data_IF_010912383120
#
_entry.id   IF_010912383120
#
_cell.length_a   1.000
_cell.length_b   1.000
_cell.length_c   1.000
_cell.angle_alpha   90.00
_cell.angle_beta   90.00
_cell.angle_gamma   90.00
#
_symmetry.space_group_name_H-M   'P 1'
#
loop_
_entity.id
_entity.type
_entity.pdbx_description
1 polymer ?
#
# COMPACT_ATOMS: atom_id res chain seq x y z
N UNK A 1 36.05 -10.90 -40.44
CA UNK A 1 34.68 -10.07 -39.88
C UNK A 1 34.59 -10.04 -38.38
N UNK A 2 34.07 -8.98 -37.45
CA UNK A 2 34.06 -9.11 -36.03
C UNK A 2 32.43 -8.88 -35.71
N UNK A 3 32.94 -9.85 -34.40
CA UNK A 3 31.22 -9.95 -33.64
C UNK A 3 30.75 -8.99 -32.55
N UNK A 4 29.68 -8.54 -33.04
CA UNK A 4 29.27 -7.49 -32.09
C UNK A 4 29.43 -7.94 -30.69
N UNK A 5 29.75 -6.88 -29.95
CA UNK A 5 30.07 -6.74 -28.69
C UNK A 5 28.74 -6.82 -28.15
N UNK A 6 28.20 -7.36 -26.86
CA UNK A 6 26.94 -7.09 -26.09
C UNK A 6 27.65 -6.47 -25.00
N UNK A 7 26.87 -5.06 -25.27
CA UNK A 7 27.35 -3.94 -24.30
C UNK A 7 26.47 -4.36 -22.81
N UNK A 8 27.60 -4.81 -21.88
CA UNK A 8 27.56 -3.96 -20.40
C UNK A 8 26.17 -3.97 -19.73
N UNK A 9 25.91 -5.20 -19.65
CA UNK A 9 24.70 -4.82 -18.99
C UNK A 9 25.07 -5.01 -17.31
N UNK A 10 25.26 -3.54 -16.95
CA UNK A 10 26.31 -3.32 -15.24
C UNK A 10 25.35 -4.48 -14.08
N UNK A 11 25.23 -5.55 -14.08
CA UNK A 11 25.31 -6.70 -13.33
C UNK A 11 25.28 -6.24 -12.09
N UNK A 12 25.98 -5.38 -11.57
CA UNK A 12 26.08 -5.16 -10.42
C UNK A 12 24.70 -3.56 -10.18
N UNK A 13 24.22 -3.22 -10.80
CA UNK A 13 23.33 -1.89 -11.39
C UNK A 13 21.92 -2.94 -10.59
N UNK A 14 21.91 -3.69 -11.35
CA UNK A 14 20.89 -5.04 -11.19
C UNK A 14 20.57 -5.43 -9.71
N UNK A 15 21.88 -6.15 -9.25
CA UNK A 15 22.10 -6.78 -8.33
C UNK A 15 21.61 -5.61 -6.89
N UNK A 16 22.26 -4.62 -7.52
CA UNK A 16 21.71 -3.34 -6.31
C UNK A 16 20.55 -2.97 -6.13
N UNK A 17 19.64 -2.98 -7.71
CA UNK A 17 18.36 -2.86 -7.37
C UNK A 17 17.60 -4.10 -6.90
N UNK A 18 17.75 -5.08 -6.93
CA UNK A 18 17.55 -6.65 -6.27
C UNK A 18 17.50 -6.73 -5.17
N UNK A 19 18.88 -6.19 -4.61
CA UNK A 19 18.89 -5.91 -3.32
C UNK A 19 18.41 -5.44 -2.20
N UNK A 20 18.08 -4.14 -3.23
CA UNK A 20 17.34 -3.09 -2.30
C UNK A 20 15.51 -3.55 -2.61
N UNK A 21 15.10 -3.93 -3.10
CA UNK A 21 14.15 -3.98 -3.27
C UNK A 21 13.49 -6.08 -2.13
N UNK A 22 14.68 -6.63 -1.99
CA UNK A 22 14.90 -7.64 -1.30
C UNK A 22 14.59 -7.32 0.14
N UNK A 23 15.96 -6.46 0.29
CA UNK A 23 16.15 -6.03 1.76
C UNK A 23 15.17 -4.91 2.25
N UNK A 24 14.00 -4.37 1.09
CA UNK A 24 12.78 -3.60 1.37
C UNK A 24 12.15 -4.59 2.28
N UNK A 25 12.26 -6.07 1.41
CA UNK A 25 10.81 -7.01 1.62
C UNK A 25 11.39 -7.52 3.06
N UNK A 26 12.73 -7.95 3.00
CA UNK A 26 12.87 -8.39 4.08
C UNK A 26 13.25 -7.37 5.49
N UNK A 27 13.04 -6.50 5.43
CA UNK A 27 13.02 -5.71 6.87
C UNK A 27 11.39 -5.18 6.61
N UNK A 28 10.72 -5.59 5.44
CA UNK A 28 8.99 -5.41 6.01
C UNK A 28 8.76 -6.83 6.23
N UNK A 29 9.83 -7.93 6.73
CA UNK A 29 9.13 -9.48 6.66
C UNK A 29 8.05 -10.22 5.50
N UNK A 30 7.27 -10.99 5.89
CA UNK A 30 5.83 -11.46 6.10
C UNK A 30 5.27 -10.16 6.79
N UNK A 31 5.09 -8.91 7.07
CA UNK A 31 4.08 -8.21 7.60
C UNK A 31 5.28 -7.16 8.68
N UNK A 32 6.40 -7.02 8.37
CA UNK A 32 7.22 -5.58 8.74
C UNK A 32 6.60 -4.38 8.22
N UNK A 33 6.38 -3.73 8.46
CA UNK A 33 6.00 -2.15 7.91
C UNK A 33 6.99 -1.38 7.41
N UNK A 34 7.55 -1.55 6.00
CA UNK A 34 8.04 -0.75 5.06
C UNK A 34 6.94 1.00 5.07
N UNK A 35 7.96 1.54 4.83
CA UNK A 35 6.78 3.05 4.41
C UNK A 35 6.04 3.06 3.80
N UNK A 36 4.76 3.06 3.88
CA UNK A 36 3.99 2.89 2.98
C UNK A 36 2.05 3.14 3.13
N UNK A 37 1.75 3.10 1.98
CA UNK A 37 0.14 4.12 2.15
C UNK A 37 -0.62 2.65 1.75
N UNK A 38 -1.65 2.57 2.88
CA UNK A 38 -2.11 1.01 3.61
C UNK A 38 -4.15 1.67 3.41
N UNK A 39 -4.73 1.34 2.64
CA UNK A 39 -6.03 1.24 2.55
C UNK A 39 -6.52 -0.26 2.52
N UNK A 40 -7.55 0.26 4.15
CA UNK A 40 -8.00 -1.60 4.74
C UNK A 40 -9.85 -1.07 4.42
N UNK A 41 -9.82 -2.32 3.48
CA UNK A 41 -11.19 -2.55 2.76
C UNK A 41 -11.69 -3.31 3.17
N UNK A 42 -13.43 -3.80 3.38
CA UNK A 42 -13.97 -5.00 2.91
C UNK A 42 -14.80 -4.94 1.47
N UNK A 43 -14.90 -5.96 1.18
CA UNK A 43 -15.43 -6.16 -0.28
C UNK A 43 -17.05 -6.22 -0.26
N UNK A 44 -17.40 -6.26 0.94
CA UNK A 44 -18.92 -5.65 1.17
C UNK A 44 -19.43 -4.65 1.28
N UNK A 45 -17.93 -3.61 0.61
CA UNK A 45 -18.76 -1.86 0.48
C UNK A 45 -19.29 -2.00 -1.06
N UNK A 46 -19.97 -0.33 -1.31
CA UNK A 46 -20.71 -0.58 -2.64
C UNK A 46 -19.58 -0.80 -3.61
N UNK A 47 -19.93 -1.20 -4.79
CA UNK A 47 -18.89 -1.00 -6.05
C UNK A 47 -18.58 -0.05 -6.31
N UNK A 48 -19.32 1.45 -6.29
CA UNK A 48 -18.36 2.67 -6.28
C UNK A 48 -17.40 3.00 -5.57
N UNK A 49 -17.69 3.02 -4.15
CA UNK A 49 -16.54 2.89 -3.25
C UNK A 49 -15.57 2.19 -3.77
N UNK A 50 -15.70 1.16 -3.86
CA UNK A 50 -14.63 -0.04 -4.35
C UNK A 50 -13.81 0.61 -5.27
N UNK A 51 -14.68 0.99 -6.76
CA UNK A 51 -13.68 1.81 -7.87
C UNK A 51 -13.14 2.77 -7.43
N UNK A 52 -13.69 3.48 -6.70
CA UNK A 52 -12.82 5.17 -6.26
C UNK A 52 -11.61 4.70 -5.81
N UNK A 53 -11.23 3.93 -4.23
CA UNK A 53 -10.39 3.43 -3.81
C UNK A 53 -9.60 2.91 -4.62
N UNK A 54 -9.78 1.46 -5.09
CA UNK A 54 -8.67 1.38 -6.27
C UNK A 54 -8.62 2.19 -7.08
N UNK A 55 -8.63 2.94 -7.66
CA UNK A 55 -8.22 4.06 -8.41
C UNK A 55 -7.21 4.68 -7.79
N UNK A 56 -7.96 5.75 -6.65
CA UNK A 56 -7.12 6.61 -5.75
C UNK A 56 -5.37 5.73 -5.42
N UNK A 57 -6.29 4.64 -4.75
CA UNK A 57 -4.77 3.85 -4.17
C UNK A 57 -3.75 3.35 -5.77
N UNK A 58 -3.84 3.12 -6.75
CA UNK A 58 -3.14 2.96 -7.83
C UNK A 58 -2.14 4.34 -7.98
N UNK A 59 -3.23 5.34 -8.25
CA UNK A 59 -2.63 6.71 -8.59
C UNK A 59 -1.76 7.43 -6.93
N UNK A 60 -1.99 6.90 -5.90
CA UNK A 60 -1.14 7.11 -4.96
C UNK A 60 0.19 6.16 -4.13
N UNK A 61 0.30 5.29 -5.75
CA UNK A 61 0.87 3.98 -5.34
C UNK A 61 0.70 3.35 -3.35
N UNK A 62 -0.56 3.08 -2.83
CA UNK A 62 -0.89 2.42 -2.24
C UNK A 62 -1.56 0.85 -2.11
N UNK A 63 -1.28 0.31 -1.15
CA UNK A 63 -1.86 -0.83 -1.24
C UNK A 63 -2.98 -1.23 -0.98
N UNK A 64 -4.04 -2.13 -1.37
CA UNK A 64 -5.10 -2.58 -0.64
C UNK A 64 -4.78 -3.19 0.55
N UNK A 65 -6.11 -3.63 1.74
CA UNK A 65 -5.51 -4.99 2.79
C UNK A 65 -7.00 -4.74 2.68
N UNK A 66 -7.32 -6.42 2.61
CA UNK A 66 -8.77 -7.09 3.18
C UNK A 66 -8.46 -7.70 4.41
N UNK A 67 -9.50 -7.98 5.07
CA UNK A 67 -9.43 -8.53 6.56
C UNK A 67 -9.96 -9.80 6.14
N UNK A 68 -10.24 -10.62 5.01
CA UNK A 68 -10.52 -12.00 5.04
C UNK A 68 -11.15 -11.85 3.72
N UNK A 69 -11.76 -13.01 2.87
CA UNK A 69 -11.85 -13.84 1.99
C UNK A 69 -13.62 -13.46 1.87
N UNK A 70 -14.23 -13.12 0.43
CA UNK A 70 -15.42 -12.93 0.04
C UNK A 70 -16.27 -13.96 0.10
N UNK A 71 -17.52 -14.13 0.80
CA UNK A 71 -17.97 -15.25 1.53
C UNK A 71 -17.31 -16.69 1.83
N UNK A 72 -16.21 -16.48 2.40
CA UNK A 72 -15.54 -17.25 2.80
C UNK A 72 -14.70 -17.84 1.63
N UNK A 73 -14.60 -17.43 0.18
CA UNK A 73 -14.08 -18.13 -0.72
C UNK A 73 -13.03 -17.61 -1.15
N UNK A 74 -12.14 -18.08 -1.36
CA UNK A 74 -10.68 -17.53 -1.92
C UNK A 74 -10.68 -17.55 -3.81
N UNK A 75 -11.48 -18.50 -4.45
CA UNK A 75 -11.96 -18.21 -5.22
C UNK A 75 -12.52 -16.86 -5.85
N UNK A 76 -13.85 -16.80 -5.21
CA UNK A 76 -14.65 -15.46 -4.95
C UNK A 76 -14.07 -13.64 -4.73
N UNK A 77 -13.16 -14.29 -3.35
CA UNK A 77 -11.87 -12.98 -3.55
C UNK A 77 -11.20 -12.74 -5.03
N UNK A 78 -10.36 -13.52 -5.39
CA UNK A 78 -9.44 -13.41 -6.39
C UNK A 78 -10.00 -12.98 -7.74
N UNK A 79 -11.22 -13.22 -7.81
CA UNK A 79 -12.36 -13.01 -8.74
C UNK A 79 -13.01 -11.68 -9.06
N UNK A 80 -12.93 -11.12 -7.95
CA UNK A 80 -13.76 -9.98 -7.23
C UNK A 80 -12.68 -8.95 -7.08
N UNK A 81 -11.53 -9.70 -6.84
CA UNK A 81 -10.24 -8.12 -6.34
C UNK A 81 -9.72 -8.25 -7.58
N UNK A 82 -9.31 -9.11 -9.00
CA UNK A 82 -9.29 -8.89 -10.17
C UNK A 82 -9.84 -7.89 -11.22
N UNK A 83 -11.52 -8.22 -10.40
CA UNK A 83 -12.54 -7.10 -11.51
C UNK A 83 -12.39 -5.53 -11.42
N UNK A 84 -11.82 -5.74 -9.61
CA UNK A 84 -11.60 -4.07 -8.92
C UNK A 84 -10.18 -3.76 -9.35
N UNK A 85 -9.34 -4.58 -9.75
CA UNK A 85 -8.35 -4.35 -10.07
C UNK A 85 -7.94 -3.72 -11.89
N UNK A 86 -8.97 -4.59 -12.39
CA UNK A 86 -8.70 -4.29 -13.79
C UNK A 86 -7.28 -4.11 -14.52
N UNK A 87 -7.24 -2.99 -14.98
CA UNK A 87 -5.77 -2.71 -15.78
C UNK A 87 -4.97 -1.91 -14.95
N UNK A 88 -4.96 -1.66 -13.79
CA UNK A 88 -4.41 -1.14 -12.80
C UNK A 88 -3.31 -1.52 -11.97
N UNK A 89 -2.17 -0.59 -11.91
CA UNK A 89 -1.09 -1.11 -11.14
C UNK A 89 -1.26 -1.03 -9.38
N UNK A 90 -1.61 -1.75 -8.88
CA UNK A 90 -2.80 -1.42 -7.50
C UNK A 90 -1.37 -2.59 -6.51
N UNK A 91 -0.96 -2.55 -5.45
CA UNK A 91 -1.11 -3.87 -5.01
C UNK A 91 -2.08 -4.40 -4.00
N UNK A 92 -2.48 -5.73 -3.99
CA UNK A 92 -3.86 -6.28 -2.79
C UNK A 92 -2.81 -7.52 -2.06
N UNK A 93 -3.25 -6.32 -0.64
CA UNK A 93 -3.46 -8.18 0.54
C UNK A 93 -4.27 -8.28 0.87
N UNK A 94 -4.78 -9.99 1.33
CA UNK A 94 -5.30 -10.51 2.37
C UNK A 94 -4.36 -10.67 3.56
N UNK A 95 -4.58 -9.93 4.67
CA UNK A 95 -4.04 -9.84 5.57
C UNK A 95 -4.54 -9.30 6.60
N UNK A 96 -5.18 -10.61 7.87
CA UNK A 96 -6.04 -10.16 8.63
C UNK A 96 -5.21 -9.54 9.76
N UNK A 97 -4.16 -9.67 9.94
CA UNK A 97 -3.33 -9.50 11.45
C UNK A 97 -3.11 -7.68 11.24
N UNK A 98 -2.60 -7.51 9.54
CA UNK A 98 -2.95 -5.66 9.69
C UNK A 98 -3.85 -5.26 10.13
N UNK A 99 -4.89 -5.80 10.22
CA UNK A 99 -5.88 -4.84 10.83
C UNK A 99 -6.18 -4.94 12.42
N UNK A 100 -5.42 -5.75 13.14
CA UNK A 100 -5.21 -6.05 14.57
C UNK A 100 -3.93 -4.87 14.71
N UNK A 101 -2.68 -4.97 13.35
CA UNK A 101 -1.71 -4.59 13.82
C UNK A 101 -1.91 -3.00 13.36
N UNK A 102 -2.93 -2.24 13.23
CA UNK A 102 -3.21 -0.86 12.92
C UNK A 102 -4.28 -0.07 13.42
N UNK A 103 -4.69 -1.23 14.64
CA UNK A 103 -6.02 -1.32 15.29
C UNK A 103 -7.43 -1.02 13.97
N UNK A 104 -7.56 -1.31 13.13
CA UNK A 104 -8.63 -0.91 12.49
C UNK A 104 -9.88 -1.38 12.62
N UNK A 105 -10.31 -1.25 13.25
CA UNK A 105 -11.84 -1.78 13.22
C UNK A 105 -13.26 -1.64 12.71
N UNK A 106 -12.54 -0.48 11.47
CA UNK A 106 -14.36 0.25 10.52
C UNK A 106 -13.23 0.15 9.55
N UNK A 107 -14.13 -0.20 8.40
CA UNK A 107 -13.96 0.18 6.72
C UNK A 107 -14.42 1.13 6.08
N UNK A 108 -14.38 1.96 4.98
CA UNK A 108 -13.08 1.60 5.12
C UNK A 108 -11.72 2.71 5.89
N UNK A 109 -10.73 2.12 6.04
CA UNK A 109 -9.79 3.36 7.02
C UNK A 109 -8.13 3.23 5.75
N UNK A 110 -7.53 4.31 5.88
CA UNK A 110 -6.32 4.24 5.66
C UNK A 110 -5.26 4.51 6.51
N UNK A 111 -3.89 3.93 6.46
CA UNK A 111 -3.07 3.94 7.26
C UNK A 111 -1.49 4.38 6.29
N UNK A 112 -1.24 5.14 7.24
CA UNK A 112 0.01 6.01 6.71
C UNK A 112 1.26 5.80 7.65
N UNK A 113 2.03 4.69 7.32
CA UNK A 113 3.30 4.43 7.88
C UNK A 113 4.71 5.57 8.08
N UNK A 114 5.92 5.83 8.51
CA UNK A 114 6.86 6.90 8.75
C UNK A 114 7.56 6.15 8.94
N UNK A 115 9.02 6.41 8.14
CA UNK A 115 10.37 6.03 8.63
C UNK A 115 10.86 6.42 10.14
N UNK A 116 11.30 5.21 10.66
CA UNK A 116 11.78 5.33 12.04
C UNK A 116 11.16 4.70 13.10
N UNK A 117 9.73 3.71 13.03
CA UNK A 117 8.97 3.68 13.72
C UNK A 117 9.58 1.48 13.30
N UNK A 118 9.58 1.31 14.66
CA UNK A 118 9.85 -0.49 14.24
C UNK A 118 8.21 -1.47 14.41
N UNK A 119 7.14 -0.85 13.19
CA UNK A 119 6.29 -2.01 13.58
C UNK A 119 6.27 -3.25 13.59
N UNK A 120 6.27 -4.02 14.66
CA UNK A 120 6.62 -5.26 14.57
C UNK A 120 5.43 -6.18 13.83
N UNK A 121 5.99 -7.51 13.71
CA UNK A 121 4.77 -7.92 13.03
C UNK A 121 3.11 -8.13 13.85
N UNK A 122 2.73 -8.31 14.92
CA UNK A 122 2.16 -8.59 15.61
C UNK A 122 1.44 -7.24 16.35
N UNK A 123 1.89 -5.98 16.44
CA UNK A 123 1.69 -4.67 16.07
C UNK A 123 2.36 -3.73 16.60
N UNK A 124 1.64 -2.30 15.69
CA UNK A 124 2.58 -0.99 15.67
C UNK A 124 2.39 -0.63 16.87
N UNK A 125 3.19 0.14 16.92
CA UNK A 125 3.16 1.70 18.49
C UNK A 125 1.69 2.62 17.70
N UNK A 126 1.11 2.91 18.46
CA UNK A 126 0.21 3.89 17.97
C UNK A 126 1.20 5.01 17.41
N UNK A 127 2.23 5.44 17.99
CA UNK A 127 3.59 6.54 16.88
C UNK A 127 3.77 6.43 15.87
N UNK A 128 3.63 4.92 15.59
CA UNK A 128 4.30 4.25 14.35
C UNK A 128 3.28 4.82 12.95
N UNK A 129 2.43 5.07 13.24
CA UNK A 129 1.50 5.37 12.15
C UNK A 129 0.42 6.47 12.19
N UNK A 130 -0.45 6.73 10.81
CA UNK A 130 -0.93 7.89 11.38
C UNK A 130 -2.27 6.97 10.46
N UNK A 131 -3.71 7.24 11.04
CA UNK A 131 -4.65 6.55 10.59
C UNK A 131 -5.82 7.49 10.35
N UNK A 132 -6.86 7.63 9.19
CA UNK A 132 -8.15 8.01 9.24
C UNK A 132 -9.29 7.01 8.60
N UNK A 133 -10.41 7.14 9.12
CA UNK A 133 -11.31 6.24 9.37
C UNK A 133 -12.53 6.66 8.69
N UNK A 134 -13.66 6.36 7.67
CA UNK A 134 -14.50 7.03 6.77
C UNK A 134 -14.04 6.98 5.50
N UNK A 135 -15.30 6.93 4.54
CA UNK A 135 -15.52 6.89 3.12
C UNK A 135 -14.91 8.80 2.95
N UNK A 136 -13.61 8.97 3.17
CA UNK A 136 -13.68 10.18 2.49
C UNK A 136 -12.41 10.10 1.32
N UNK A 137 -11.98 11.27 0.61
CA UNK A 137 -11.24 10.88 -0.49
C UNK A 137 -9.88 10.96 -0.13
N UNK A 138 -8.77 10.22 -0.72
CA UNK A 138 -7.84 10.00 -0.22
C UNK A 138 -6.40 10.74 -0.40
N UNK A 139 -7.18 12.20 -1.30
CA UNK A 139 -6.13 13.26 -1.41
C UNK A 139 -6.22 14.29 0.13
N UNK A 140 -7.91 14.38 0.66
CA UNK A 140 -8.39 14.76 1.84
C UNK A 140 -7.46 14.30 3.17
N UNK A 141 -7.79 12.48 3.40
CA UNK A 141 -7.11 12.52 4.33
C UNK A 141 -5.22 12.34 3.95
N UNK A 142 -4.79 12.33 3.08
CA UNK A 142 -3.37 12.48 3.13
C UNK A 142 -3.20 14.35 3.08
N UNK A 143 -3.87 14.88 2.94
CA UNK A 143 -3.84 16.41 3.08
C UNK A 143 -3.91 16.53 4.81
N UNK A 144 -4.47 15.90 5.76
CA UNK A 144 -4.73 15.75 6.83
C UNK A 144 -3.36 15.38 7.61
N UNK A 145 -3.00 14.09 6.91
CA UNK A 145 -1.48 13.92 7.21
C UNK A 145 -0.67 14.68 7.19
N UNK A 146 -1.05 15.46 6.56
CA UNK A 146 0.32 16.17 6.22
C UNK A 146 0.42 17.43 7.09
N UNK A 147 -0.40 17.50 8.02
CA UNK A 147 -0.48 18.32 9.08
C UNK A 147 0.37 17.73 10.16
N UNK A 148 0.61 16.44 10.16
CA UNK A 148 1.38 15.66 11.51
C UNK A 148 2.50 16.02 10.68
N UNK A 149 3.57 16.48 11.98
CA UNK A 149 4.71 16.75 11.64
C UNK A 149 5.64 15.05 11.38
N UNK A 150 5.30 14.03 12.18
CA UNK A 150 6.00 13.10 12.01
C UNK A 150 5.79 12.38 10.86
N UNK A 151 4.29 12.44 10.09
CA UNK A 151 3.27 11.94 8.74
C UNK A 151 3.60 12.96 7.60
N UNK A 152 4.45 14.52 7.84
CA UNK A 152 4.01 15.03 6.45
C UNK A 152 5.25 14.95 5.04
N UNK A 153 5.96 14.27 5.75
CA UNK A 153 7.11 14.39 4.69
C UNK A 153 6.37 13.18 3.43
N UNK A 154 6.23 11.92 4.24
CA UNK A 154 5.69 10.87 3.49
C UNK A 154 4.30 11.14 2.71
N UNK A 155 3.33 11.92 3.71
CA UNK A 155 2.01 12.00 2.90
C UNK A 155 2.27 13.08 1.60
N UNK A 156 3.19 14.58 2.18
CA UNK A 156 3.38 15.41 0.79
C UNK A 156 3.81 14.27 -0.44
N UNK A 157 4.85 13.46 -0.23
CA UNK A 157 5.06 12.77 -1.16
C UNK A 157 4.24 12.09 -2.14
N UNK A 158 3.01 11.89 -0.82
CA UNK A 158 2.17 10.74 -1.91
C UNK A 158 0.79 11.46 -2.59
N UNK A 159 0.91 12.43 -1.71
CA UNK A 159 0.07 13.62 -2.23
C UNK A 159 0.51 14.27 -3.84
N UNK A 160 1.91 14.57 -3.95
CA UNK A 160 2.01 14.70 -5.30
C UNK A 160 2.18 13.76 -6.43
N UNK A 161 2.17 12.16 -6.01
CA UNK A 161 1.89 11.16 -7.01
C UNK A 161 0.58 11.12 -7.87
N UNK A 162 -0.23 11.34 -6.15
CA UNK A 162 -1.89 11.32 -6.36
C UNK A 162 -2.32 12.44 -7.27
N UNK A 163 -1.48 13.73 -7.49
CA UNK A 163 -1.86 14.86 -7.93
C UNK A 163 -1.29 14.39 -9.82
N UNK A 164 -0.11 13.81 -9.44
CA UNK A 164 0.92 14.17 -10.99
C UNK A 164 -0.04 13.04 -12.01
N UNK A 165 -0.65 12.38 -11.28
CA UNK A 165 -1.29 11.62 -12.46
C UNK A 165 -2.39 12.03 -13.50
N UNK A 166 -1.79 12.57 -14.67
CA UNK A 166 -3.32 12.68 -15.74
C UNK A 166 -4.12 11.73 -15.77
#
# INVERSE_FOLDING_TARGET
MPAARISDVDLDQIAGGYAREVQDRLRAGPGGASVGLYIFISLSLPQQTLDRIFDQAARAQGVIVIRGLADGSMQKTLQRVKQLIGQRQVGVQIDPQAFERYAVTSVPSVVLTHQGDECGAASCPASGFVKATGDVSLDYVLERFAQIPKSAAEANRRLQTLRGHP
#
